data_IF_578221844142
#
_entry.id   IF_578221844142
#
_cell.length_a   1.000
_cell.length_b   1.000
_cell.length_c   1.000
_cell.angle_alpha   90.00
_cell.angle_beta   90.00
_cell.angle_gamma   90.00
#
_symmetry.space_group_name_H-M   'P 1'
#
loop_
_entity.id
_entity.type
_entity.pdbx_description
1 polymer ?
#
# COMPACT_ATOMS: atom_id res chain seq x y z
N UNK A 1 10.98 -16.23 -1.88
CA UNK A 1 10.86 -15.39 -3.14
C UNK A 1 11.37 -15.95 -4.49
N UNK A 2 11.32 -15.56 -5.42
CA UNK A 2 12.37 -16.25 -6.86
C UNK A 2 11.64 -14.36 -7.66
N UNK A 3 13.40 -14.56 -8.14
CA UNK A 3 13.41 -12.47 -8.77
C UNK A 3 14.05 -12.99 -9.89
N UNK A 4 13.57 -12.21 -11.35
CA UNK A 4 14.50 -11.56 -12.36
C UNK A 4 15.20 -10.53 -12.11
N UNK A 5 16.33 -10.42 -12.40
CA UNK A 5 16.93 -9.21 -12.55
C UNK A 5 17.73 -9.25 -14.34
N UNK A 6 17.46 -8.01 -14.80
CA UNK A 6 18.24 -7.16 -15.71
C UNK A 6 19.00 -6.31 -15.12
N UNK A 7 20.64 -6.37 -15.69
CA UNK A 7 21.49 -5.10 -15.25
C UNK A 7 22.52 -5.24 -16.17
N UNK A 8 22.88 -3.76 -16.51
CA UNK A 8 23.75 -3.34 -17.68
C UNK A 8 25.20 -3.65 -17.22
N UNK A 9 25.78 -3.86 -16.05
CA UNK A 9 26.80 -4.45 -15.90
C UNK A 9 26.61 -5.94 -14.71
N UNK A 10 27.77 -6.23 -14.36
CA UNK A 10 28.40 -7.39 -13.16
C UNK A 10 28.04 -6.52 -12.25
N UNK A 11 28.52 -5.57 -11.94
CA UNK A 11 28.35 -4.34 -10.73
C UNK A 11 27.36 -4.12 -10.12
N UNK A 12 26.33 -3.78 -11.37
CA UNK A 12 24.83 -3.55 -11.00
C UNK A 12 24.24 -4.66 -10.48
N UNK A 13 24.42 -5.61 -11.09
CA UNK A 13 23.84 -6.88 -10.63
C UNK A 13 24.18 -7.33 -9.42
N UNK A 14 25.26 -7.81 -8.46
CA UNK A 14 26.00 -7.48 -7.68
C UNK A 14 25.17 -6.85 -6.75
N UNK A 15 25.02 -5.56 -6.70
CA UNK A 15 24.16 -4.19 -5.71
C UNK A 15 22.50 -5.09 -5.74
N UNK A 16 22.34 -5.06 -6.64
CA UNK A 16 20.77 -5.52 -6.68
C UNK A 16 20.58 -6.66 -5.92
N UNK A 17 21.78 -7.86 -5.95
CA UNK A 17 21.41 -9.12 -5.28
C UNK A 17 21.77 -9.02 -3.89
N UNK A 18 22.98 -7.85 -3.53
CA UNK A 18 23.08 -7.39 -2.44
C UNK A 18 21.53 -7.04 -1.48
N UNK A 19 21.19 -5.78 -2.49
CA UNK A 19 19.59 -5.55 -1.64
C UNK A 19 18.41 -6.61 -1.21
N UNK A 20 18.52 -7.31 -1.98
CA UNK A 20 17.76 -8.51 -2.24
C UNK A 20 17.81 -9.53 -0.73
N UNK A 21 18.78 -9.54 -1.07
CA UNK A 21 19.77 -11.13 0.22
C UNK A 21 19.33 -9.77 1.59
N UNK A 22 20.18 -8.18 1.69
CA UNK A 22 19.30 -7.56 3.11
C UNK A 22 18.25 -7.57 3.28
N UNK A 23 17.03 -7.32 2.12
CA UNK A 23 15.42 -7.25 2.58
C UNK A 23 15.33 -8.72 3.03
N UNK A 24 15.26 -9.87 1.93
CA UNK A 24 15.29 -11.45 2.60
C UNK A 24 15.28 -11.46 4.07
N UNK A 25 16.44 -11.11 4.68
CA UNK A 25 16.89 -10.87 5.78
C UNK A 25 16.02 -10.33 7.27
N UNK A 26 16.09 -9.10 6.77
CA UNK A 26 15.32 -8.09 7.37
C UNK A 26 13.83 -8.51 7.38
N UNK A 27 13.03 -9.17 6.43
CA UNK A 27 11.74 -9.85 6.47
C UNK A 27 11.74 -11.03 6.70
N UNK A 28 12.34 -11.90 7.38
CA UNK A 28 12.61 -13.22 7.39
C UNK A 28 12.02 -14.11 6.37
N UNK A 29 12.49 -13.70 4.46
CA UNK A 29 11.39 -14.39 4.37
C UNK A 29 12.98 -15.04 2.81
N UNK A 30 12.97 -16.51 2.99
CA UNK A 30 13.56 -17.25 1.61
C UNK A 30 14.01 -16.76 0.46
N UNK A 31 14.84 -16.37 -0.31
CA UNK A 31 15.03 -16.63 -1.80
C UNK A 31 15.06 -17.85 -2.21
N UNK A 32 14.41 -18.34 -3.28
CA UNK A 32 14.46 -19.70 -3.60
C UNK A 32 15.36 -19.71 -4.69
N UNK A 33 14.94 -18.48 -5.84
CA UNK A 33 16.10 -18.36 -6.84
C UNK A 33 16.04 -17.30 -7.77
N UNK A 34 16.55 -17.31 -8.92
CA UNK A 34 15.73 -16.76 -10.10
C UNK A 34 16.63 -16.54 -11.04
N UNK A 35 16.57 -15.59 -11.81
CA UNK A 35 17.74 -15.50 -13.43
C UNK A 35 18.05 -14.15 -13.42
N UNK A 36 19.21 -13.90 -13.69
CA UNK A 36 20.10 -12.91 -13.84
C UNK A 36 20.73 -12.86 -15.05
N UNK A 37 20.27 -11.71 -15.88
CA UNK A 37 21.05 -11.52 -17.42
C UNK A 37 21.54 -10.09 -17.23
N UNK A 38 22.72 -10.02 -17.78
CA UNK A 38 23.98 -8.92 -17.87
C UNK A 38 23.72 -8.03 -19.24
N UNK A 39 24.04 -7.30 -19.57
CA UNK A 39 24.25 -6.72 -20.78
C UNK A 39 23.33 -6.14 -21.25
N UNK A 40 21.63 -6.03 -20.39
CA UNK A 40 20.08 -5.44 -20.51
C UNK A 40 20.13 -4.58 -19.71
N UNK A 41 19.16 -3.25 -19.80
CA UNK A 41 18.32 -2.44 -19.01
C UNK A 41 18.35 -2.72 -17.83
N UNK A 42 18.58 -2.21 -16.35
CA UNK A 42 17.79 -2.52 -15.44
C UNK A 42 16.56 -2.76 -14.99
N UNK A 43 16.38 -3.90 -14.66
CA UNK A 43 14.78 -4.35 -14.67
C UNK A 43 14.81 -5.38 -13.31
N UNK A 44 13.92 -5.05 -12.20
CA UNK A 44 13.84 -5.93 -11.27
C UNK A 44 12.52 -6.29 -11.28
N UNK A 45 12.11 -8.09 -10.91
CA UNK A 45 10.76 -8.53 -10.87
C UNK A 45 10.80 -9.53 -9.51
N UNK A 46 9.70 -9.34 -8.47
CA UNK A 46 10.37 -10.45 -7.62
C UNK A 46 8.27 -11.28 -7.54
N UNK A 47 8.85 -12.00 -7.74
CA UNK A 47 7.73 -13.28 -7.17
C UNK A 47 7.41 -13.66 -5.93
N UNK A 48 6.15 -13.05 -5.10
CA UNK A 48 6.17 -13.61 -3.66
C UNK A 48 5.13 -15.18 -3.42
N UNK A 49 5.29 -15.96 -3.22
CA UNK A 49 4.65 -16.89 -3.06
C UNK A 49 4.54 -17.33 -1.42
N UNK A 50 3.12 -17.31 -0.98
CA UNK A 50 2.82 -17.72 0.35
C UNK A 50 1.94 -18.64 0.81
N UNK A 51 1.31 -19.23 1.76
CA UNK A 51 0.51 -20.10 2.22
C UNK A 51 -0.13 -19.41 3.16
N UNK A 52 -1.58 -19.65 3.15
CA UNK A 52 -2.69 -19.06 4.13
C UNK A 52 -3.81 -20.14 4.23
N UNK A 53 -4.52 -20.10 5.58
CA UNK A 53 -5.64 -20.41 5.82
C UNK A 53 -6.38 -19.76 5.88
N UNK A 54 -6.34 -18.44 5.93
CA UNK A 54 -7.72 -17.37 5.99
C UNK A 54 -7.08 -16.22 5.08
N UNK A 55 -7.35 -16.05 3.78
CA UNK A 55 -6.89 -14.80 2.80
C UNK A 55 -7.61 -13.76 3.08
N UNK A 56 -7.30 -12.86 3.33
CA UNK A 56 -7.47 -11.66 3.55
C UNK A 56 -8.02 -10.96 1.35
N UNK A 57 -8.66 -10.80 1.05
CA UNK A 57 -9.18 -10.26 -0.34
C UNK A 57 -8.84 -8.78 -0.35
N UNK A 58 -8.55 -8.17 -1.97
CA UNK A 58 -8.52 -7.07 -1.74
C UNK A 58 -9.44 -5.98 -1.75
N UNK A 59 -10.50 -7.11 -2.66
CA UNK A 59 -12.02 -6.92 -2.29
C UNK A 59 -12.92 -7.34 -1.42
N UNK A 60 -14.22 -6.86 -0.74
CA UNK A 60 -15.16 -7.15 -0.30
C UNK A 60 -15.55 -6.31 0.74
N UNK A 61 -15.06 -5.17 0.46
CA UNK A 61 -16.04 -4.27 1.31
C UNK A 61 -17.37 -4.04 1.05
N UNK A 62 -17.98 -3.72 1.50
CA UNK A 62 -19.61 -3.47 1.72
C UNK A 62 -20.11 -1.95 2.35
N UNK A 63 -21.24 -1.33 1.36
CA UNK A 63 -22.01 -0.02 1.91
C UNK A 63 -22.02 0.03 2.82
N UNK A 64 -21.38 0.67 3.81
CA UNK A 64 -21.40 1.45 4.98
C UNK A 64 -20.14 0.77 6.31
N UNK A 65 -19.44 0.18 5.56
CA UNK A 65 -17.86 -1.08 5.75
C UNK A 65 -17.26 1.41 6.09
N UNK A 66 -16.57 0.89 7.62
CA UNK A 66 -15.29 1.90 7.75
C UNK A 66 -14.33 1.29 6.51
N UNK A 67 -13.84 2.47 5.92
CA UNK A 67 -12.25 2.54 5.17
C UNK A 67 -11.36 3.22 6.26
N UNK A 68 -10.35 2.52 6.56
CA UNK A 68 -9.48 2.65 7.75
C UNK A 68 -7.74 2.90 6.57
N UNK A 69 -6.90 3.48 7.33
CA UNK A 69 -5.72 4.05 6.59
C UNK A 69 -4.86 3.22 7.61
N UNK A 70 -3.90 2.43 7.68
CA UNK A 70 -2.56 2.19 8.67
C UNK A 70 -1.44 2.63 7.69
N UNK A 71 -0.42 3.52 8.59
CA UNK A 71 0.54 4.38 7.40
C UNK A 71 2.04 4.29 8.80
N UNK A 72 2.77 3.95 8.23
CA UNK A 72 4.05 4.83 8.74
C UNK A 72 4.72 6.01 8.44
N UNK A 73 4.12 7.06 8.99
CA UNK A 73 4.41 8.54 8.69
C UNK A 73 6.18 8.62 9.67
N UNK A 74 6.68 7.92 9.89
CA UNK A 74 8.38 7.83 10.08
C UNK A 74 8.60 8.07 8.77
N UNK A 75 10.04 8.83 8.26
CA UNK A 75 10.50 8.64 7.09
C UNK A 75 10.80 10.14 6.62
N UNK A 76 11.06 10.62 5.15
CA UNK A 76 11.39 11.62 4.09
C UNK A 76 10.52 11.61 2.88
N UNK A 77 10.54 12.23 2.31
CA UNK A 77 11.01 12.05 0.35
C UNK A 77 12.38 11.20 -0.09
N UNK A 78 12.15 10.45 -0.80
CA UNK A 78 13.20 9.47 -1.63
C UNK A 78 14.35 10.42 -2.37
N UNK A 79 15.17 10.23 -2.10
CA UNK A 79 16.40 11.58 -2.86
C UNK A 79 16.60 10.72 -3.92
N UNK A 80 16.28 11.25 -5.42
CA UNK A 80 16.47 10.97 -6.40
C UNK A 80 15.44 10.18 -6.88
N UNK A 81 14.43 10.47 -6.87
CA UNK A 81 13.18 9.34 -6.81
C UNK A 81 12.38 10.61 -8.01
N UNK A 82 12.45 10.28 -9.26
CA UNK A 82 11.23 11.04 -10.31
C UNK A 82 9.74 10.77 -9.72
N UNK A 83 9.40 9.89 -9.33
CA UNK A 83 7.66 9.98 -8.52
C UNK A 83 8.13 10.49 -7.33
N UNK A 84 6.95 10.15 -6.22
CA UNK A 84 6.65 10.62 -5.02
C UNK A 84 6.74 9.28 -4.23
N UNK A 85 7.95 9.51 -3.39
CA UNK A 85 7.87 7.78 -2.68
C UNK A 85 8.54 8.64 -0.90
N UNK A 86 7.28 8.48 0.06
CA UNK A 86 7.64 8.72 0.94
C UNK A 86 8.46 7.41 1.53
N UNK A 87 9.90 7.42 2.05
CA UNK A 87 10.54 6.26 2.51
C UNK A 87 10.30 6.10 3.49
N UNK A 88 9.79 5.45 4.45
CA UNK A 88 9.26 5.02 5.68
C UNK A 88 10.56 3.68 5.79
N UNK A 89 10.27 2.87 5.05
CA UNK A 89 10.91 1.45 5.38
C UNK A 89 12.42 1.32 5.48
N UNK A 90 13.21 2.39 4.83
CA UNK A 90 14.73 2.23 4.77
C UNK A 90 15.51 1.98 6.34
N UNK A 91 15.01 2.57 7.16
CA UNK A 91 15.26 2.77 8.43
C UNK A 91 14.66 2.34 9.45
N UNK A 92 13.39 1.16 9.69
CA UNK A 92 12.66 0.41 10.22
C UNK A 92 14.04 -0.73 10.38
N UNK A 93 13.86 -1.38 11.33
CA UNK A 93 14.79 -2.63 11.60
C UNK A 93 14.13 -3.64 11.60
N UNK A 94 14.55 -5.16 10.80
CA UNK A 94 13.92 -5.55 10.33
C UNK A 94 12.75 -6.32 11.39
N UNK A 95 12.92 -6.37 12.80
CA UNK A 95 11.86 -6.69 13.62
C UNK A 95 10.70 -5.50 13.42
N UNK A 96 10.86 -4.36 13.28
CA UNK A 96 9.76 -3.36 12.49
C UNK A 96 8.94 -4.35 11.57
N UNK A 97 9.74 -4.02 10.66
CA UNK A 97 9.24 -4.61 9.45
C UNK A 97 8.29 -5.77 9.19
N UNK A 98 8.65 -7.49 10.12
CA UNK A 98 8.32 -7.83 10.17
C UNK A 98 6.60 -7.82 10.70
N UNK A 99 6.62 -6.82 11.77
CA UNK A 99 5.54 -6.72 12.42
C UNK A 99 4.42 -5.79 11.80
N UNK A 100 4.96 -4.82 10.90
CA UNK A 100 4.48 -4.13 9.75
C UNK A 100 3.86 -5.39 8.70
N UNK A 101 4.67 -6.03 8.46
CA UNK A 101 3.97 -7.09 7.18
C UNK A 101 2.84 -7.90 7.93
N UNK A 102 3.11 -8.31 9.73
CA UNK A 102 1.98 -8.76 9.71
C UNK A 102 0.52 -8.43 10.67
N UNK A 103 0.16 -7.29 10.59
CA UNK A 103 -0.58 -6.98 10.71
C UNK A 103 -1.88 -6.94 9.94
N UNK A 104 -1.71 -7.28 8.76
CA UNK A 104 -2.98 -7.68 8.30
C UNK A 104 -3.57 -9.01 8.36
N UNK A 105 -3.02 -10.12 8.22
CA UNK A 105 -3.02 -11.38 8.69
C UNK A 105 -3.66 -11.56 10.02
N UNK A 106 -2.93 -10.47 11.01
CA UNK A 106 -3.63 -10.50 12.87
C UNK A 106 -4.56 -9.96 13.24
N UNK A 107 -4.87 -9.01 11.99
CA UNK A 107 -6.22 -8.29 12.23
C UNK A 107 -7.51 -8.99 11.55
N UNK A 108 -7.33 -9.31 10.38
CA UNK A 108 -7.86 -10.33 9.38
C UNK A 108 -9.40 -9.02 8.74
N UNK A 109 -9.01 -7.88 8.32
CA UNK A 109 -10.24 -7.62 8.00
C UNK A 109 -11.20 -8.07 6.88
N UNK A 110 -12.10 -7.70 6.50
CA UNK A 110 -12.61 -7.66 5.66
C UNK A 110 -12.39 -7.65 4.19
N UNK A 111 -11.53 -6.49 3.70
CA UNK A 111 -10.46 -6.10 2.99
C UNK A 111 -9.60 -5.62 3.40
N UNK A 112 -8.42 -6.04 2.36
CA UNK A 112 -7.10 -5.23 2.69
C UNK A 112 -6.53 -4.85 1.21
N UNK A 113 -5.84 -3.76 1.13
CA UNK A 113 -4.94 -3.61 -0.09
C UNK A 113 -3.92 -2.43 0.41
N UNK A 114 -2.60 -3.13 -0.06
CA UNK A 114 -1.19 -2.18 -0.06
C UNK A 114 -1.48 -0.75 -0.98
N UNK A 115 -1.01 0.18 -0.08
CA UNK A 115 -0.71 1.53 -0.67
C UNK A 115 0.14 1.53 -1.35
N UNK A 116 0.19 1.50 -2.77
CA UNK A 116 1.19 1.85 -3.76
C UNK A 116 1.75 2.83 -4.57
N UNK A 117 1.94 2.79 -5.66
CA UNK A 117 2.33 3.83 -6.84
C UNK A 117 1.06 4.64 -7.11
N UNK A 118 -0.22 4.52 -6.92
CA UNK A 118 -1.35 5.32 -7.02
C UNK A 118 -2.21 5.69 -6.03
N UNK A 119 -1.04 5.80 -5.00
CA UNK A 119 -1.13 6.47 -3.55
C UNK A 119 -2.70 6.03 -2.80
N UNK A 120 -2.90 7.15 -1.65
CA UNK A 120 -4.37 6.86 -0.50
C UNK A 120 -5.40 6.71 -1.52
N UNK A 121 -5.69 7.74 -2.70
CA UNK A 121 -6.71 7.91 -3.29
C UNK A 121 -6.97 6.47 -4.70
N UNK A 122 -6.01 6.51 -5.38
CA UNK A 122 -6.13 5.79 -6.24
C UNK A 122 -6.17 4.29 -5.59
N UNK A 123 -5.79 3.91 -4.84
CA UNK A 123 -5.65 2.53 -4.17
C UNK A 123 -7.08 2.56 -3.44
N UNK A 124 -7.88 3.35 -2.99
CA UNK A 124 -9.28 3.64 -2.55
C UNK A 124 -10.34 2.89 -3.73
N UNK A 125 -9.55 3.78 -4.60
CA UNK A 125 -10.73 3.11 -5.86
C UNK A 125 -10.14 2.05 -6.24
N UNK A 126 -9.59 1.48 -6.00
CA UNK A 126 -8.83 -0.38 -6.71
C UNK A 126 -9.74 -1.00 -6.03
N UNK A 127 -9.64 -0.65 -4.00
CA UNK A 127 -10.43 -1.36 -2.91
C UNK A 127 -11.82 -1.77 -3.54
N UNK A 128 -12.35 -0.21 -3.74
CA UNK A 128 -14.04 0.28 -3.67
C UNK A 128 -14.42 -0.82 -5.76
N UNK A 129 -13.68 -0.14 -6.59
CA UNK A 129 -14.20 -1.46 -7.48
C UNK A 129 -14.25 -2.74 -7.32
N UNK A 130 -12.88 -3.74 -7.02
CA UNK A 130 -12.40 -4.35 -6.34
C UNK A 130 -14.12 -5.17 -5.39
N UNK A 131 -13.91 -4.37 -4.53
CA UNK A 131 -15.84 -4.89 -3.84
C UNK A 131 -16.86 -4.48 -4.46
N UNK A 132 -17.17 -3.39 -5.96
CA UNK A 132 -18.13 -3.13 -6.57
C UNK A 132 -19.79 -1.99 -5.58
N UNK A 133 -18.49 -1.40 -4.93
CA UNK A 133 -18.35 -0.55 -4.08
C UNK A 133 -17.95 0.89 -4.62
N UNK A 134 -18.37 2.05 -4.34
CA UNK A 134 -17.93 3.42 -3.86
C UNK A 134 -16.91 3.98 -2.65
N UNK A 135 -16.58 4.81 -2.41
CA UNK A 135 -15.89 5.29 -1.36
C UNK A 135 -15.89 6.80 -0.98
N UNK A 136 -16.36 7.35 -0.11
CA UNK A 136 -16.12 8.90 0.69
C UNK A 136 -14.84 8.78 1.74
N UNK A 137 -14.04 9.61 1.08
CA UNK A 137 -13.04 9.66 2.33
C UNK A 137 -13.20 11.37 2.68
N UNK A 138 -12.73 11.35 4.10
CA UNK A 138 -12.67 12.46 4.78
C UNK A 138 -11.52 12.96 5.16
N UNK A 139 -11.12 14.33 4.42
CA UNK A 139 -9.71 14.60 4.80
C UNK A 139 -8.81 14.75 5.64
N UNK A 140 -9.11 15.28 6.39
CA UNK A 140 -8.82 15.86 7.81
C UNK A 140 -8.84 14.66 8.66
N UNK A 141 -9.57 13.01 8.32
CA UNK A 141 -9.41 12.01 8.85
C UNK A 141 -8.07 11.53 8.61
N UNK A 142 -7.31 11.76 6.96
CA UNK A 142 -5.88 10.89 6.92
C UNK A 142 -4.90 11.39 7.35
N UNK A 143 -4.32 10.51 7.96
CA UNK A 143 -2.83 10.59 8.70
C UNK A 143 -1.95 11.24 7.44
N UNK A 144 -1.12 12.22 7.85
CA UNK A 144 -0.22 12.44 6.84
C UNK A 144 1.14 12.89 7.44
N UNK A 145 2.25 13.13 7.54
CA UNK A 145 3.61 13.72 7.71
C UNK A 145 3.21 15.21 8.14
N UNK A 146 3.87 15.79 8.94
CA UNK A 146 3.98 17.76 9.03
C UNK A 146 4.63 17.99 8.26
N UNK A 147 4.60 19.26 7.47
CA UNK A 147 4.72 19.87 6.43
C UNK A 147 4.72 19.25 4.58
N UNK A 148 3.69 18.14 5.05
CA UNK A 148 4.35 17.53 3.79
C UNK A 148 2.45 18.06 2.93
N UNK A 149 3.06 18.77 1.92
CA UNK A 149 1.50 19.11 1.09
C UNK A 149 0.51 17.91 1.31
N UNK A 150 -0.91 18.08 1.61
CA UNK A 150 -1.59 17.21 1.11
C UNK A 150 -2.14 16.82 -0.07
N UNK A 151 -2.07 17.46 -1.22
CA UNK A 151 -2.07 16.77 -2.26
C UNK A 151 -0.88 16.06 -2.55
N UNK A 152 0.19 16.34 -2.51
CA UNK A 152 1.49 15.02 -2.66
C UNK A 152 1.33 13.89 -1.63
N UNK A 153 0.72 13.95 -0.50
CA UNK A 153 0.01 13.03 0.61
C UNK A 153 -0.76 11.74 -0.18
N UNK A 154 -1.54 12.60 -0.72
CA UNK A 154 -2.76 11.58 -1.12
C UNK A 154 -2.53 11.02 -2.40
N UNK A 155 -1.49 11.42 -3.38
CA UNK A 155 -1.27 11.05 -4.22
C UNK A 155 0.07 9.78 -4.43
N UNK A 156 1.41 9.80 -3.13
CA UNK A 156 2.64 9.16 -2.85
C UNK A 156 2.47 7.96 -3.07
N UNK A 157 2.98 7.40 -3.45
CA UNK A 157 4.02 5.99 -2.87
C UNK A 157 4.16 5.44 -1.54
N UNK A 158 3.63 5.62 -0.39
CA UNK A 158 4.45 5.43 0.96
C UNK A 158 5.02 4.02 1.20
N UNK A 159 6.05 3.90 1.93
CA UNK A 159 6.80 2.65 2.07
C UNK A 159 6.31 1.58 2.80
N UNK A 160 5.36 2.40 3.70
CA UNK A 160 4.40 1.08 4.00
C UNK A 160 2.97 2.03 4.38
N UNK A 161 2.03 1.72 3.76
CA UNK A 161 0.20 1.90 4.05
C UNK A 161 -0.22 0.66 3.76
N UNK A 162 -1.11 0.42 4.51
CA UNK A 162 -2.49 -0.36 4.27
C UNK A 162 -3.73 0.76 4.40
N UNK A 163 -4.91 0.16 3.46
CA UNK A 163 -5.94 0.43 3.17
C UNK A 163 -7.04 -0.86 3.73
N UNK A 164 -7.75 -0.55 4.70
CA UNK A 164 -8.38 -2.17 5.01
C UNK A 164 -10.27 -1.19 4.93
N UNK A 165 -10.94 -2.22 4.96
CA UNK A 165 -12.30 -2.39 4.94
C UNK A 165 -12.65 -3.05 6.07
N UNK A 166 -13.73 -2.39 7.34
CA UNK A 166 -14.36 -3.46 8.05
C UNK A 166 -15.88 -2.72 8.20
N UNK A 167 -17.05 -3.64 9.35
CA UNK A 167 -17.77 -3.05 9.60
C UNK A 167 -17.69 -1.97 10.56
N UNK A 168 -18.51 -0.87 10.93
CA UNK A 168 -18.23 0.40 11.20
C UNK A 168 -17.87 -0.02 12.74
N UNK A 169 -16.66 0.53 13.27
CA UNK A 169 -16.19 0.63 14.75
C UNK A 169 -15.39 -0.97 15.21
N UNK A 170 -15.30 -1.79 13.55
CA UNK A 170 -14.54 -2.87 13.91
C UNK A 170 -13.10 -3.17 13.30
N UNK A 171 -12.92 -1.91 13.13
CA UNK A 171 -11.65 -1.62 12.81
C UNK A 171 -9.67 -2.77 13.49
N UNK A 172 -9.62 -3.67 12.95
CA UNK A 172 -8.38 -4.39 14.45
C UNK A 172 -7.04 -3.98 13.93
N UNK A 173 -6.75 -3.48 12.80
CA UNK A 173 -5.33 -2.85 12.83
C UNK A 173 -4.72 -1.78 14.00
N UNK A 174 -3.84 -2.45 14.44
CA UNK A 174 -2.90 -1.45 15.19
C UNK A 174 -1.54 -1.77 15.23
N UNK A 175 -0.94 -0.69 15.91
CA UNK A 175 0.61 -0.45 15.49
C UNK A 175 1.33 0.67 16.42
N UNK A 176 2.43 -0.28 17.21
CA UNK A 176 3.25 0.71 18.12
C UNK A 176 4.28 1.41 16.69
N UNK A 177 3.96 1.16 15.65
CA UNK A 177 4.95 2.12 14.72
C UNK A 177 4.78 2.69 13.42
N UNK A 178 3.31 2.35 13.32
CA UNK A 178 2.33 2.96 12.35
C UNK A 178 1.07 3.34 12.83
N UNK A 179 0.25 5.01 12.09
CA UNK A 179 -0.59 4.92 12.58
C UNK A 179 -2.17 4.75 11.76
N UNK A 180 -2.81 3.89 12.70
CA UNK A 180 -3.97 3.81 12.34
C UNK A 180 -5.35 4.88 12.12
N UNK A 181 -6.06 5.56 11.43
CA UNK A 181 -7.15 6.56 11.67
C UNK A 181 -8.20 5.22 10.62
N UNK A 182 -9.50 5.68 10.96
CA UNK A 182 -10.98 5.36 9.90
C UNK A 182 -11.01 6.79 9.15
N UNK A 183 -10.56 6.84 8.00
CA UNK A 183 -10.53 7.86 6.55
C UNK A 183 -12.08 8.03 6.24
N UNK A 184 -13.02 7.12 6.39
CA UNK A 184 -13.96 7.33 5.97
C UNK A 184 -14.66 5.89 5.11
N UNK A 185 -15.82 5.86 4.58
CA UNK A 185 -16.80 5.04 4.78
C UNK A 185 -17.10 4.43 2.88
N UNK A 186 -17.41 3.17 2.49
CA UNK A 186 -17.87 2.47 1.80
C UNK A 186 -19.05 2.84 1.17
N UNK A 187 -19.65 3.58 0.04
CA UNK A 187 -20.62 4.22 -0.56
C UNK A 187 -21.26 3.11 -1.58
N UNK A 188 -22.80 3.20 -2.11
CA UNK A 188 -23.57 2.87 -3.28
C UNK A 188 -22.82 3.18 -4.36
N UNK A 189 -22.87 4.59 -4.22
CA UNK A 189 -21.92 5.09 -5.25
C UNK A 189 -20.42 5.01 -5.89
N UNK A 190 -20.32 4.38 -7.29
CA UNK A 190 -19.26 3.78 -7.50
C UNK A 190 -18.02 4.94 -7.73
N UNK A 191 -17.17 5.23 -7.32
CA UNK A 191 -15.63 6.07 -7.46
C UNK A 191 -15.47 6.65 -6.01
N UNK A 192 -14.56 7.62 -6.01
CA UNK A 192 -14.09 7.63 -4.75
C UNK A 192 -14.18 9.57 -4.52
N UNK A 193 -14.35 9.82 -3.77
CA UNK A 193 -15.26 11.42 -3.48
C UNK A 193 -14.28 11.57 -2.02
N UNK A 194 -13.95 13.14 -2.16
CA UNK A 194 -13.43 13.82 -0.89
C UNK A 194 -14.77 14.82 -0.37
N UNK A 195 -14.66 14.42 1.05
CA UNK A 195 -15.74 14.84 1.88
C UNK A 195 -15.18 16.31 2.94
N UNK A 196 -14.74 16.85 2.20
CA UNK A 196 -14.34 18.41 3.03
C UNK A 196 -15.14 18.87 4.07
N UNK A 197 -14.56 19.49 5.19
CA UNK A 197 -14.80 19.63 6.76
C UNK A 197 -16.16 20.62 6.38
N UNK A 198 -16.05 21.40 5.13
CA UNK A 198 -17.09 22.37 4.97
C UNK A 198 -18.70 21.70 4.22
N UNK A 199 -18.43 20.16 4.13
CA UNK A 199 -19.74 19.42 3.32
C UNK A 199 -19.59 19.47 1.97
N UNK A 200 -18.90 20.23 1.23
CA UNK A 200 -18.65 20.25 0.04
C UNK A 200 -17.82 18.52 -0.57
N UNK A 201 -18.59 17.94 -1.31
CA UNK A 201 -17.87 16.68 -2.07
C UNK A 201 -16.87 16.95 -3.38
N UNK A 202 -16.29 16.34 -3.72
CA UNK A 202 -15.30 16.38 -4.70
C UNK A 202 -14.84 15.09 -5.75
N UNK A 203 -15.16 14.68 -6.42
CA UNK A 203 -14.19 13.65 -7.20
C UNK A 203 -13.19 13.49 -7.29
N UNK A 204 -12.72 12.27 -6.79
CA UNK A 204 -11.36 12.20 -6.50
C UNK A 204 -10.59 10.88 -7.67
N UNK A 205 -11.45 9.92 -8.10
CA UNK A 205 -11.19 9.07 -8.60
C UNK A 205 -12.27 8.44 -9.10
N UNK A 206 -12.11 7.94 -10.74
CA UNK A 206 -13.20 7.65 -11.48
C UNK A 206 -13.74 5.76 -11.24
N UNK A 207 -14.71 5.28 -11.17
CA UNK A 207 -15.36 4.04 -11.24
C UNK A 207 -14.36 2.98 -11.42
N UNK A 208 -13.53 3.38 -12.85
CA UNK A 208 -12.79 2.08 -13.02
C UNK A 208 -11.40 2.36 -13.04
N UNK A 209 -10.79 2.57 -11.57
CA UNK A 209 -9.69 2.46 -11.70
C UNK A 209 -8.38 1.81 -11.83
N UNK A 210 -8.93 0.44 -12.35
CA UNK A 210 -7.77 -0.38 -12.57
C UNK A 210 -7.84 -0.99 -14.57
N UNK A 211 -9.05 -0.37 -15.11
CA UNK A 211 -9.42 -0.34 -16.28
C UNK A 211 -9.88 -2.51 -17.15
N UNK A 212 -9.70 -2.31 -15.88
CA UNK A 212 -10.25 -3.50 -15.98
C UNK A 212 -12.02 -4.06 -16.17
N UNK A 213 -12.76 -4.26 -16.97
CA UNK A 213 -13.93 -3.96 -16.74
C UNK A 213 -14.39 -5.06 -15.97
N UNK A 214 -15.69 -5.26 -15.08
CA UNK A 214 -15.85 -6.75 -14.64
C UNK A 214 -16.72 -7.22 -15.76
N UNK A 215 -16.30 -7.94 -15.82
CA UNK A 215 -16.64 -9.43 -17.18
C UNK A 215 -18.36 -10.00 -16.25
#
# INVERSE_FOLDING_TARGET
>A
LLDAIGAPSPEIARRVVGGIRSAAQAWGVPVLGGHTQIGVPSALTVTALGRTDAPVPGGGARRGDDISLTVDLHGRWRPGFEGRQWDSTSTRTGADLRALGSLVAGARPAAAKDVSMAGIVGTAAMLAEASAVGATLEPDSIPAPDGVPFGDWLTCFPGFAMLTADRPGQGRMTSPIARTARIGTATAEPGVRLLWPDGVETDAACPTATGLLPG
#
